data_IF_127908426139
#
_entry.id   IF_127908426139
#
_cell.length_a   1.000
_cell.length_b   1.000
_cell.length_c   1.000
_cell.angle_alpha   90.00
_cell.angle_beta   90.00
_cell.angle_gamma   90.00
#
_symmetry.space_group_name_H-M   'P 1'
#
loop_
_entity.id
_entity.type
_entity.pdbx_description
1 polymer ?
#
# COMPACT_ATOMS: atom_id res chain seq x y z
N UNK A 1 35.55 45.39 -13.31
CA UNK A 1 34.87 44.21 -13.98
C UNK A 1 34.56 43.20 -12.82
N UNK A 2 33.97 43.06 -12.08
CA UNK A 2 33.46 41.93 -10.83
C UNK A 2 33.70 40.61 -11.60
N UNK A 3 34.92 39.65 -11.02
CA UNK A 3 35.06 38.28 -11.64
C UNK A 3 33.70 37.87 -11.38
N UNK A 4 32.93 37.33 -12.09
CA UNK A 4 31.77 35.89 -11.35
C UNK A 4 32.17 35.06 -10.51
N UNK A 5 31.69 34.72 -9.77
CA UNK A 5 31.36 33.58 -8.59
C UNK A 5 31.08 32.31 -9.42
N UNK A 6 31.94 31.69 -9.64
CA UNK A 6 31.51 30.49 -10.54
C UNK A 6 30.79 29.32 -9.76
N UNK A 7 30.71 29.06 -8.24
CA UNK A 7 29.96 28.68 -7.40
C UNK A 7 28.26 28.79 -7.09
N UNK A 8 28.34 30.38 -6.92
CA UNK A 8 27.11 30.98 -7.41
C UNK A 8 26.55 30.71 -8.93
N UNK A 9 27.39 30.44 -10.21
CA UNK A 9 26.15 30.73 -11.65
C UNK A 9 26.26 28.75 -11.35
N UNK A 10 27.04 27.74 -10.98
CA UNK A 10 26.56 26.36 -10.91
C UNK A 10 25.39 26.17 -9.96
N UNK A 11 25.10 26.97 -8.72
CA UNK A 11 24.14 26.90 -8.10
C UNK A 11 22.47 26.95 -8.91
N UNK A 12 23.09 28.11 -9.57
CA UNK A 12 21.77 28.62 -10.53
C UNK A 12 21.19 28.00 -11.56
N UNK A 13 22.06 27.02 -12.05
CA UNK A 13 22.68 26.20 -13.10
C UNK A 13 21.50 24.89 -12.79
N UNK A 14 21.65 24.19 -11.56
CA UNK A 14 21.26 23.29 -11.08
C UNK A 14 19.77 23.68 -10.75
N UNK A 15 19.28 25.18 -10.29
CA UNK A 15 18.06 25.62 -9.95
C UNK A 15 17.08 25.20 -11.13
N UNK A 16 17.65 26.07 -11.89
CA UNK A 16 16.91 25.61 -13.51
C UNK A 16 16.47 25.06 -13.81
N UNK A 17 17.76 23.79 -13.73
CA UNK A 17 17.25 22.63 -14.32
C UNK A 17 16.48 21.65 -13.74
N UNK A 18 16.14 21.97 -12.49
CA UNK A 18 15.32 21.07 -11.47
C UNK A 18 13.70 22.16 -11.92
N UNK A 19 13.92 23.41 -12.11
CA UNK A 19 12.53 23.42 -12.38
C UNK A 19 11.92 23.43 -14.31
N UNK A 20 12.90 22.74 -15.01
CA UNK A 20 12.65 22.78 -15.93
C UNK A 20 12.42 21.15 -16.26
N UNK A 21 13.14 20.05 -15.22
CA UNK A 21 12.57 19.02 -14.49
C UNK A 21 11.05 18.81 -13.93
N UNK A 22 10.72 19.82 -13.18
CA UNK A 22 9.01 19.77 -13.14
C UNK A 22 8.40 20.20 -14.01
N UNK A 23 8.48 21.22 -14.71
CA UNK A 23 7.79 21.52 -15.76
C UNK A 23 7.50 20.36 -16.87
N UNK A 24 8.73 19.64 -16.89
CA UNK A 24 8.68 18.72 -18.30
C UNK A 24 8.29 17.32 -17.66
N UNK A 25 8.77 16.93 -16.32
CA UNK A 25 8.73 15.62 -15.83
C UNK A 25 7.95 15.78 -14.34
N UNK A 26 6.90 16.60 -14.11
CA UNK A 26 5.96 16.90 -12.80
C UNK A 26 5.69 15.51 -11.65
N UNK A 27 6.04 14.36 -12.05
CA UNK A 27 5.85 13.48 -11.43
C UNK A 27 7.38 12.91 -10.67
N UNK A 28 8.50 12.91 -11.52
CA UNK A 28 9.91 12.72 -11.03
C UNK A 28 10.74 14.02 -10.22
N UNK A 29 9.97 15.15 -10.53
CA UNK A 29 10.71 15.94 -9.84
C UNK A 29 9.99 17.14 -9.28
N UNK A 30 8.95 16.64 -8.46
CA UNK A 30 7.66 17.15 -7.81
C UNK A 30 8.18 18.48 -7.13
N UNK A 31 9.26 18.76 -6.62
CA UNK A 31 10.04 19.76 -5.57
C UNK A 31 10.78 20.74 -6.70
N UNK A 32 10.69 21.16 -8.09
CA UNK A 32 11.73 21.47 -8.91
C UNK A 32 11.11 22.93 -8.90
N UNK A 33 9.85 23.28 -8.50
CA UNK A 33 9.64 24.80 -8.21
C UNK A 33 9.98 25.18 -6.93
N UNK A 34 10.55 24.51 -6.05
CA UNK A 34 11.67 25.00 -4.50
C UNK A 34 12.30 25.79 -4.81
N UNK A 35 13.48 25.51 -6.22
CA UNK A 35 14.86 25.92 -6.38
C UNK A 35 14.58 27.61 -7.15
N UNK A 36 13.71 28.04 -7.52
CA UNK A 36 13.39 29.00 -8.20
C UNK A 36 12.50 30.27 -7.79
N UNK A 37 10.85 29.81 -7.69
CA UNK A 37 9.73 30.11 -7.05
C UNK A 37 9.97 30.56 -5.91
N UNK A 38 10.26 29.97 -4.82
CA UNK A 38 10.15 30.72 -3.68
C UNK A 38 11.63 31.08 -3.56
N UNK A 39 12.51 31.75 -4.31
CA UNK A 39 13.87 32.60 -3.84
C UNK A 39 13.40 34.05 -4.74
N UNK A 40 12.35 34.14 -5.75
CA UNK A 40 12.04 34.52 -6.52
C UNK A 40 11.09 35.50 -5.88
N UNK A 41 10.08 34.65 -5.27
CA UNK A 41 9.09 35.76 -4.41
C UNK A 41 9.78 36.38 -3.56
N UNK A 42 10.96 35.68 -2.94
CA UNK A 42 11.35 36.32 -1.81
C UNK A 42 12.31 37.70 -1.92
N UNK A 43 12.63 37.50 -3.71
CA UNK A 43 13.75 38.49 -4.21
C UNK A 43 12.80 39.62 -4.48
N UNK A 44 11.48 39.50 -5.32
CA UNK A 44 10.89 40.30 -5.43
C UNK A 44 9.81 41.23 -4.18
N UNK A 45 9.85 40.37 -3.35
CA UNK A 45 8.86 41.03 -1.63
C UNK A 45 10.25 42.00 -1.63
N UNK A 46 11.58 41.37 -1.32
CA UNK A 46 12.70 42.16 -0.78
C UNK A 46 12.99 43.41 -1.54
N UNK A 47 13.24 43.37 -3.17
CA UNK A 47 13.03 44.51 -4.19
C UNK A 47 12.09 45.40 -4.00
N UNK A 48 11.03 45.13 -3.61
CA UNK A 48 9.30 45.57 -3.40
C UNK A 48 9.40 46.48 -2.12
N UNK A 49 10.12 45.67 -0.96
CA UNK A 49 10.22 46.63 0.29
C UNK A 49 11.18 47.57 -0.09
N UNK A 50 12.05 47.51 -0.90
CA UNK A 50 13.27 48.42 -0.99
C UNK A 50 12.91 49.60 -1.88
N UNK A 51 11.93 49.16 -2.98
CA UNK A 51 12.07 50.22 -3.45
C UNK A 51 10.81 50.96 -3.16
N UNK A 52 9.35 50.41 -2.28
CA UNK A 52 8.70 50.94 -1.97
C UNK A 52 8.36 52.25 -1.07
N UNK A 53 9.51 53.02 -1.21
CA UNK A 53 9.63 54.50 0.32
C UNK A 53 8.65 55.12 0.13
N UNK A 54 8.12 55.47 -1.56
CA UNK A 54 6.66 56.55 -1.14
C UNK A 54 5.82 55.93 -2.64
N UNK A 55 5.27 55.00 -2.25
CA UNK A 55 4.18 54.60 -3.29
C UNK A 55 2.45 54.08 -2.74
N UNK A 56 1.92 55.06 -2.79
CA UNK A 56 0.57 55.23 -2.69
C UNK A 56 -0.32 54.47 -2.44
N UNK A 57 0.00 53.17 -3.77
CA UNK A 57 -1.05 52.12 -4.38
C UNK A 57 -0.37 51.22 -3.36
N UNK A 58 0.48 51.02 -2.73
CA UNK A 58 1.08 50.26 -1.79
C UNK A 58 0.39 49.64 -0.16
N UNK A 59 -0.03 51.19 -0.39
CA UNK A 59 -0.58 51.55 1.29
C UNK A 59 -1.58 51.33 1.56
N UNK A 60 -2.53 51.25 0.56
CA UNK A 60 -4.37 50.80 1.14
C UNK A 60 -4.19 49.84 1.75
N UNK A 61 -5.20 50.48 3.12
CA UNK A 61 -5.71 49.61 3.94
C UNK A 61 -5.91 47.83 4.08
N UNK A 62 -6.80 47.82 2.96
CA UNK A 62 -6.68 46.17 2.74
C UNK A 62 -5.64 45.69 2.40
N UNK A 63 -4.43 46.79 1.56
CA UNK A 63 -3.65 45.33 1.13
C UNK A 63 -2.93 45.04 2.18
N UNK A 64 -2.36 46.23 2.86
CA UNK A 64 -1.25 46.22 4.32
C UNK A 64 -1.72 45.16 5.37
N UNK A 65 -3.27 44.97 5.23
CA UNK A 65 -4.17 44.31 6.42
C UNK A 65 -3.59 42.45 5.63
N UNK A 66 -3.68 42.15 4.44
CA UNK A 66 -3.43 41.22 4.57
C UNK A 66 -1.55 40.96 4.22
N UNK A 67 -1.31 41.72 3.94
CA UNK A 67 0.38 41.76 4.65
C UNK A 67 0.56 41.12 5.97
N UNK A 68 -0.24 41.71 6.99
CA UNK A 68 -0.03 41.97 8.49
C UNK A 68 -0.83 40.92 8.96
N UNK A 69 -1.61 39.97 7.95
CA UNK A 69 -2.21 38.32 8.54
C UNK A 69 -1.10 37.11 7.63
N UNK A 70 -0.22 37.78 6.92
CA UNK A 70 0.26 36.74 5.50
C UNK A 70 0.62 35.74 6.24
N UNK A 71 1.53 35.85 7.44
CA UNK A 71 1.92 34.78 8.40
C UNK A 71 1.34 33.46 8.34
N UNK A 72 0.30 33.80 9.35
CA UNK A 72 -1.17 33.25 9.95
C UNK A 72 -1.88 33.06 9.33
N UNK A 73 -1.62 33.34 7.66
CA UNK A 73 -2.85 32.73 6.78
C UNK A 73 -1.99 31.65 6.11
N UNK A 74 -0.35 31.66 5.93
CA UNK A 74 0.54 30.64 4.81
C UNK A 74 0.40 29.75 6.07
N UNK A 75 -0.19 29.46 7.60
CA UNK A 75 0.47 28.48 8.44
C UNK A 75 -1.53 27.63 8.24
N UNK A 76 -2.52 28.45 7.81
CA UNK A 76 -3.98 27.89 8.19
C UNK A 76 -4.53 27.37 6.94
N UNK A 77 -4.33 28.47 5.51
CA UNK A 77 -4.62 27.80 4.68
C UNK A 77 -4.91 26.20 3.91
N UNK A 78 -3.26 25.93 4.07
CA UNK A 78 -2.79 24.46 3.41
C UNK A 78 -3.82 23.55 4.33
N UNK A 79 -3.89 23.77 5.56
CA UNK A 79 -4.40 22.30 6.26
C UNK A 79 -5.91 22.20 5.65
N UNK A 80 -6.68 23.62 5.87
CA UNK A 80 -7.97 24.05 5.59
C UNK A 80 -8.46 23.46 4.06
N UNK A 81 -7.49 23.86 3.28
CA UNK A 81 -7.25 23.41 1.88
C UNK A 81 -7.61 21.70 1.51
N UNK A 82 -6.24 21.16 2.42
CA UNK A 82 -6.32 20.03 2.58
C UNK A 82 -7.49 19.02 3.28
N UNK A 83 -8.48 19.90 4.28
CA UNK A 83 -9.36 19.10 4.71
C UNK A 83 -10.78 19.04 3.73
N UNK A 84 -10.44 20.45 2.77
CA UNK A 84 -11.89 20.25 1.49
C UNK A 84 -11.59 19.31 0.74
N UNK A 85 -9.97 18.69 0.24
CA UNK A 85 -10.31 17.51 -0.62
C UNK A 85 -10.25 16.64 -0.39
N UNK A 86 -9.88 16.17 1.32
CA UNK A 86 -10.22 14.93 2.10
C UNK A 86 -12.04 14.95 1.52
N UNK A 87 -12.55 15.57 1.94
CA UNK A 87 -14.09 15.71 2.66
C UNK A 87 -14.85 16.23 1.53
N UNK A 88 -14.61 17.03 0.44
CA UNK A 88 -15.78 17.38 -0.43
C UNK A 88 -15.49 17.22 -1.76
N UNK A 89 -14.15 15.68 -1.88
CA UNK A 89 -14.11 16.00 -3.34
C UNK A 89 -13.95 16.52 -4.16
N UNK A 90 -13.43 17.44 -4.14
CA UNK A 90 -13.29 18.65 -5.17
C UNK A 90 -14.50 19.42 -6.06
N UNK A 91 -15.31 19.66 -4.95
CA UNK A 91 -16.83 20.55 -5.40
C UNK A 91 -16.31 22.07 -5.46
N UNK A 92 -16.18 22.23 -7.02
CA UNK A 92 -16.19 23.77 -7.55
C UNK A 92 -16.74 25.03 -6.27
N UNK A 93 -17.91 24.36 -5.84
CA UNK A 93 -18.93 26.10 -5.53
C UNK A 93 -18.08 25.69 -3.98
N UNK A 94 -17.86 24.51 -3.23
CA UNK A 94 -17.16 24.93 -1.74
C UNK A 94 -15.50 25.46 -2.25
N UNK A 95 -15.22 25.47 -3.39
CA UNK A 95 -13.52 26.13 -3.44
C UNK A 95 -13.71 27.38 -3.09
N UNK A 96 -14.41 28.15 -3.27
CA UNK A 96 -14.65 29.51 -2.71
C UNK A 96 -14.93 29.80 -1.13
N UNK A 97 -15.22 28.85 -0.58
CA UNK A 97 -15.56 29.00 0.97
C UNK A 97 -14.54 28.45 1.48
N UNK A 98 -13.84 27.47 1.44
CA UNK A 98 -12.82 27.26 2.01
C UNK A 98 -11.61 28.28 2.23
N UNK A 99 -11.28 29.20 1.09
CA UNK A 99 -10.00 30.41 1.12
C UNK A 99 -10.72 31.09 2.13
N UNK A 100 -11.95 32.10 1.86
CA UNK A 100 -12.57 32.78 2.83
C UNK A 100 -12.76 32.18 4.00
N UNK A 101 -12.95 30.74 4.78
CA UNK A 101 -12.36 30.63 6.13
C UNK A 101 -10.82 30.51 6.59
N UNK A 102 -10.39 30.05 5.61
CA UNK A 102 -9.05 30.29 5.61
C UNK A 102 -8.50 32.05 6.34
N UNK A 103 -9.38 32.81 5.44
CA UNK A 103 -8.77 34.05 5.44
C UNK A 103 -9.01 34.56 7.05
N UNK A 104 -10.55 34.56 7.19
CA UNK A 104 -11.33 34.83 8.48
C UNK A 104 -10.77 33.87 9.87
N UNK A 105 -9.96 32.90 9.93
CA UNK A 105 -9.42 32.33 10.57
C UNK A 105 -7.92 32.77 10.86
N UNK A 106 -7.56 33.16 9.56
CA UNK A 106 -5.82 33.65 9.95
C UNK A 106 -6.04 35.28 10.42
N UNK A 107 -7.06 36.21 9.89
CA UNK A 107 -7.33 37.29 10.79
C UNK A 107 -7.45 37.27 12.03
N UNK A 108 -8.47 36.27 12.32
CA UNK A 108 -8.93 35.92 13.95
C UNK A 108 -7.86 35.92 14.51
N UNK A 109 -6.76 34.64 14.33
CA UNK A 109 -5.23 34.17 15.20
C UNK A 109 -4.59 35.37 15.00
N UNK A 110 -4.66 36.45 13.70
CA UNK A 110 -3.25 37.67 14.11
C UNK A 110 -4.06 38.63 14.73
N UNK A 111 -5.29 38.87 15.24
CA UNK A 111 -5.47 39.73 15.83
C UNK A 111 -5.66 39.70 17.49
N UNK A 112 -5.93 38.37 17.62
CA UNK A 112 -5.92 37.52 19.08
C UNK A 112 -4.39 37.24 19.55
N UNK A 113 -4.18 36.14 19.02
CA UNK A 113 -2.70 35.44 19.26
C UNK A 113 -1.70 36.45 19.11
N UNK A 114 -1.57 36.38 17.57
CA UNK A 114 0.15 37.22 16.92
C UNK A 114 0.56 38.56 17.48
N UNK A 115 -0.50 39.48 17.35
CA UNK A 115 -0.31 40.74 17.99
C UNK A 115 0.14 40.76 19.11
N UNK A 116 -0.58 40.13 20.25
CA UNK A 116 -0.37 40.14 21.65
C UNK A 116 1.02 38.92 21.90
N UNK A 117 1.29 37.96 21.29
CA UNK A 117 2.65 37.00 21.18
C UNK A 117 3.90 38.05 20.54
N UNK A 118 3.56 38.82 20.15
CA UNK A 118 5.05 39.71 19.23
C UNK A 118 5.19 40.76 20.55
N UNK A 119 4.49 40.64 21.57
CA UNK A 119 4.64 42.17 22.66
C UNK A 119 5.18 41.38 24.09
N UNK A 120 5.12 39.76 24.03
CA UNK A 120 5.53 39.10 24.94
C UNK A 120 7.45 39.24 25.28
N UNK A 121 7.80 39.13 26.56
CA UNK A 121 9.28 38.95 26.68
C UNK A 121 9.99 37.55 26.33
N UNK A 122 10.96 37.75 25.83
CA UNK A 122 11.85 36.06 25.84
C UNK A 122 11.38 35.33 26.55
N UNK A 123 11.60 35.12 27.71
CA UNK A 123 11.16 34.30 28.68
C UNK A 123 9.46 33.66 28.41
N UNK A 124 8.95 34.96 28.55
CA UNK A 124 7.64 34.14 28.50
C UNK A 124 7.19 33.50 27.28
N UNK A 125 7.64 33.46 26.11
CA UNK A 125 7.56 33.13 24.16
C UNK A 125 8.75 31.90 24.81
N UNK A 126 9.39 31.82 25.66
CA UNK A 126 9.95 30.02 25.45
C UNK A 126 9.68 29.37 26.29
N UNK A 127 8.68 29.77 27.39
CA UNK A 127 7.31 29.24 27.88
C UNK A 127 5.99 28.65 27.56
N UNK A 128 5.89 29.41 26.56
CA UNK A 128 4.73 29.18 25.73
C UNK A 128 4.98 27.96 24.41
N UNK A 129 5.87 28.26 24.07
CA UNK A 129 6.60 26.82 23.23
C UNK A 129 6.68 25.83 23.79
N UNK A 130 7.22 26.05 25.31
CA UNK A 130 7.51 24.75 25.37
C UNK A 130 6.04 23.45 26.33
N UNK A 131 5.40 24.71 26.54
CA UNK A 131 4.05 24.39 26.41
C UNK A 131 3.12 23.50 25.43
N UNK A 132 3.19 24.23 24.48
CA UNK A 132 2.68 23.71 23.05
C UNK A 132 3.50 22.70 22.27
N UNK A 133 4.86 22.78 22.80
CA UNK A 133 5.80 21.34 22.37
C UNK A 133 5.02 20.44 22.69
N UNK A 134 5.15 20.25 24.72
CA UNK A 134 4.69 19.28 25.19
C UNK A 134 3.43 18.72 24.97
N UNK A 135 2.30 20.18 24.68
CA UNK A 135 0.98 19.87 24.41
C UNK A 135 1.06 18.60 23.17
N UNK A 136 1.71 19.34 22.25
CA UNK A 136 1.48 18.96 20.73
C UNK A 136 2.16 16.86 20.92
N UNK A 137 3.65 17.01 22.04
CA UNK A 137 3.63 15.81 21.91
C UNK A 137 2.65 14.45 22.62
N UNK A 138 2.09 15.27 23.37
CA UNK A 138 1.14 14.26 24.76
C UNK A 138 0.16 14.02 23.41
N UNK A 139 -0.47 15.15 22.88
CA UNK A 139 -1.29 14.74 21.42
C UNK A 139 -0.91 13.79 20.82
N UNK A 140 0.53 13.71 20.20
CA UNK A 140 0.83 12.66 19.56
C UNK A 140 0.77 11.50 19.30
N UNK A 141 1.32 11.26 20.82
CA UNK A 141 1.52 10.33 21.57
C UNK A 141 0.28 9.55 22.01
N UNK A 142 -1.06 10.11 22.31
CA UNK A 142 -1.83 10.36 23.07
C UNK A 142 -2.25 8.91 23.12
N UNK A 143 -2.44 8.03 22.13
CA UNK A 143 -2.56 6.43 21.93
C UNK A 143 -1.22 5.65 22.42
N UNK A 144 -0.26 5.97 23.02
CA UNK A 144 0.78 5.52 23.11
C UNK A 144 0.71 5.22 25.02
N UNK A 145 0.59 6.52 25.62
CA UNK A 145 0.40 7.05 26.32
C UNK A 145 -1.00 6.61 27.46
N UNK A 146 -2.18 6.28 26.66
CA UNK A 146 -3.16 6.17 27.31
C UNK A 146 -2.98 4.83 27.51
N UNK A 147 -2.22 3.83 26.85
CA UNK A 147 -2.37 2.43 26.77
C UNK A 147 -3.65 1.81 26.26
N UNK A 148 -3.47 2.12 24.75
CA UNK A 148 -4.65 1.78 23.95
C UNK A 148 -4.85 0.11 23.66
N UNK A 149 -5.79 -0.60 23.82
CA UNK A 149 -6.21 -1.82 23.62
C UNK A 149 -5.80 -1.94 22.45
N UNK A 150 -4.54 -3.12 22.25
CA UNK A 150 -4.16 -3.85 21.24
C UNK A 150 -5.16 -4.31 20.35
N UNK A 151 -5.14 -4.60 19.09
CA UNK A 151 -6.50 -4.69 18.25
C UNK A 151 -7.16 -6.48 18.56
N UNK A 152 -6.31 -7.06 18.90
CA UNK A 152 -6.96 -8.13 19.54
C UNK A 152 -7.36 -8.05 21.02
N UNK A 153 -7.37 -7.35 21.52
CA UNK A 153 -8.37 -6.64 22.47
C UNK A 153 -9.70 -6.09 22.00
N UNK A 154 -9.38 -5.76 20.56
CA UNK A 154 -10.36 -5.18 20.29
C UNK A 154 -11.80 -6.16 19.66
N UNK A 155 -10.89 -7.23 19.23
CA UNK A 155 -11.30 -7.97 18.35
C UNK A 155 -12.12 -9.21 19.86
N UNK A 156 -11.53 -9.22 20.61
CA UNK A 156 -12.21 -9.93 21.64
C UNK A 156 -13.36 -9.62 22.65
N UNK A 157 -14.00 -7.93 22.42
CA UNK A 157 -14.74 -7.46 22.82
C UNK A 157 -16.19 -7.30 23.00
N UNK A 158 -17.22 -8.22 23.91
CA UNK A 158 -18.41 -8.43 23.83
C UNK A 158 -19.01 -7.50 22.96
N UNK A 159 -18.52 -6.36 22.83
CA UNK A 159 -19.71 -4.98 21.98
C UNK A 159 -19.01 -4.84 20.98
N UNK A 160 -18.48 -5.34 20.09
CA UNK A 160 -17.71 -5.36 18.64
C UNK A 160 -18.73 -4.50 18.17
N UNK A 161 -18.31 -3.47 17.61
CA UNK A 161 -19.17 -2.18 16.90
C UNK A 161 -18.81 -2.11 15.12
N UNK A 162 -19.54 -1.93 14.25
CA UNK A 162 -19.07 -1.62 12.54
C UNK A 162 -18.22 -0.81 12.77
N UNK A 163 -18.35 0.42 13.49
CA UNK A 163 -17.11 1.54 13.71
C UNK A 163 -15.98 0.70 13.80
N UNK A 164 -15.86 -0.18 15.26
CA UNK A 164 -14.67 -0.91 15.36
C UNK A 164 -13.98 -1.85 14.08
N UNK A 165 -14.99 -2.19 13.11
CA UNK A 165 -14.52 -2.79 12.07
C UNK A 165 -13.74 -1.77 10.93
N UNK A 166 -14.68 -0.67 10.61
CA UNK A 166 -13.61 0.07 9.72
C UNK A 166 -12.66 0.73 10.48
N UNK A 167 -12.46 0.84 11.50
CA UNK A 167 -11.19 1.11 12.26
C UNK A 167 -10.03 0.17 11.95
N UNK A 168 -10.43 -0.71 12.09
CA UNK A 168 -9.48 -2.26 11.37
C UNK A 168 -9.47 -2.65 10.50
N UNK A 169 -10.35 -2.17 9.53
CA UNK A 169 -10.23 -2.27 8.13
C UNK A 169 -8.95 -1.15 8.04
N UNK A 170 -9.30 -0.13 8.29
CA UNK A 170 -8.60 0.91 7.43
C UNK A 170 -6.67 0.61 8.59
N UNK A 171 -6.55 0.22 9.51
CA UNK A 171 -5.86 -0.01 10.54
C UNK A 171 -4.88 -1.15 9.43
N UNK A 172 -5.70 -2.01 8.86
CA UNK A 172 -4.90 -3.18 8.24
C UNK A 172 -4.52 -2.57 6.36
N UNK A 173 -5.26 -1.74 6.82
CA UNK A 173 -4.83 -0.88 5.03
C UNK A 173 -3.88 -0.45 5.05
N UNK A 174 -3.72 0.59 6.01
CA UNK A 174 -2.13 1.41 6.72
C UNK A 174 -1.05 0.32 6.51
N UNK A 175 -1.23 -0.30 7.49
CA UNK A 175 -0.41 -1.53 7.75
C UNK A 175 -0.24 -2.51 6.65
N UNK A 176 -0.47 -3.31 5.71
CA UNK A 176 -0.23 -3.86 4.86
C UNK A 176 0.87 -4.13 4.28
N UNK A 177 1.59 -3.20 3.84
CA UNK A 177 3.12 -3.50 3.36
C UNK A 177 3.88 -3.79 4.70
N UNK A 178 3.87 -3.33 5.80
CA UNK A 178 4.60 -3.37 7.07
C UNK A 178 4.29 -4.73 7.61
N UNK A 179 3.14 -5.46 7.29
CA UNK A 179 2.25 -7.24 8.10
C UNK A 179 3.28 -7.88 7.15
N UNK A 180 3.98 -7.24 5.67
CA UNK A 180 4.78 -8.51 4.48
C UNK A 180 5.84 -8.63 5.14
N UNK A 181 6.51 -8.32 6.22
CA UNK A 181 7.78 -8.21 6.65
C UNK A 181 7.57 -9.80 7.89
N UNK A 182 7.87 -10.89 7.23
CA UNK A 182 8.05 -12.16 8.40
C UNK A 182 9.42 -11.57 9.54
N UNK A 183 8.99 -11.44 10.91
CA UNK A 183 9.95 -11.46 11.99
C UNK A 183 11.30 -12.93 11.86
N UNK A 184 10.39 -14.42 11.17
CA UNK A 184 11.41 -14.90 11.18
C UNK A 184 12.29 -15.51 9.89
N UNK A 185 12.16 -14.75 8.98
CA UNK A 185 12.81 -14.31 7.78
C UNK A 185 13.75 -14.04 7.72
N UNK A 186 14.96 -14.48 7.55
CA UNK A 186 16.62 -13.49 7.52
C UNK A 186 16.73 -13.33 5.95
N UNK A 187 16.35 -11.66 5.36
CA UNK A 187 16.37 -11.42 4.24
C UNK A 187 17.57 -10.98 3.44
N UNK A 188 17.89 -11.37 2.33
CA UNK A 188 18.98 -11.66 1.17
C UNK A 188 19.19 -10.12 0.89
N UNK A 189 19.61 -9.16 1.64
CA UNK A 189 19.86 -7.87 1.03
C UNK A 189 19.25 -6.28 0.45
N UNK A 190 17.59 -6.69 1.18
CA UNK A 190 16.84 -5.83 1.42
C UNK A 190 16.28 -5.12 2.59
N UNK A 191 16.01 -4.01 2.46
CA UNK A 191 15.05 -3.49 4.29
C UNK A 191 13.45 -3.48 3.46
N UNK A 192 13.01 -4.76 3.24
CA UNK A 192 11.77 -4.85 2.97
C UNK A 192 11.46 -6.38 2.69
N UNK A 193 9.97 -6.43 2.13
CA UNK A 193 9.42 -8.10 2.16
C UNK A 193 9.80 -8.64 0.76
N UNK A 194 10.57 -8.38 -0.16
CA UNK A 194 10.45 -8.30 -1.24
C UNK A 194 11.95 -8.96 -1.23
N UNK A 195 12.58 -10.02 -2.58
CA UNK A 195 14.04 -10.43 -2.64
C UNK A 195 13.40 -12.21 -2.06
N UNK A 196 14.88 -12.62 -1.66
CA UNK A 196 14.75 -14.19 -0.87
C UNK A 196 14.90 -13.63 1.05
N UNK A 197 14.67 -15.03 0.99
CA UNK A 197 14.86 -14.89 3.14
C UNK A 197 14.86 -16.15 3.25
N UNK A 198 15.34 -16.86 4.22
CA UNK A 198 15.19 -17.95 4.89
C UNK A 198 14.79 -17.65 6.14
N UNK A 199 13.63 -18.72 5.93
CA UNK A 199 13.12 -18.81 7.75
C UNK A 199 13.68 -19.36 8.66
N UNK A 200 14.59 -19.02 9.93
CA UNK A 200 15.02 -19.66 11.29
C UNK A 200 13.77 -19.93 12.19
N UNK A 201 14.47 -20.75 13.18
CA UNK A 201 13.68 -21.18 14.34
C UNK A 201 12.92 -22.84 13.70
N UNK A 202 13.51 -23.20 12.62
CA UNK A 202 13.18 -24.42 11.80
C UNK A 202 13.89 -25.81 13.22
N UNK A 203 13.17 -26.88 13.14
CA UNK A 203 13.98 -27.87 13.97
C UNK A 203 15.16 -28.55 13.15
N UNK A 204 15.79 -29.07 13.05
CA UNK A 204 17.47 -29.68 11.96
C UNK A 204 16.65 -31.31 11.68
N UNK A 205 15.63 -31.45 12.40
CA UNK A 205 15.82 -33.12 13.05
C UNK A 205 14.30 -33.26 11.67
N UNK A 206 13.39 -32.25 11.25
CA UNK A 206 12.53 -32.12 10.28
C UNK A 206 12.93 -32.61 8.51
N UNK A 207 11.67 -33.14 7.97
CA UNK A 207 12.49 -33.94 7.03
C UNK A 207 12.73 -33.48 5.40
N UNK A 208 11.24 -32.22 5.50
CA UNK A 208 11.74 -31.72 3.98
C UNK A 208 12.37 -30.18 3.94
N UNK A 209 12.68 -29.86 2.46
CA UNK A 209 13.23 -28.82 2.26
C UNK A 209 11.61 -28.37 1.42
N UNK A 210 12.00 -27.15 1.69
CA UNK A 210 10.37 -26.54 1.40
C UNK A 210 10.58 -25.10 0.66
N UNK A 211 10.09 -24.32 -0.66
CA UNK A 211 10.17 -22.87 -1.14
C UNK A 211 8.96 -22.73 -1.05
N UNK A 212 8.48 -21.33 -0.71
CA UNK A 212 7.41 -20.57 -1.57
C UNK A 212 8.23 -19.70 -2.12
N UNK A 213 7.61 -19.36 -3.16
CA UNK A 213 7.46 -18.05 -3.95
C UNK A 213 6.44 -17.58 -4.81
N UNK A 214 6.60 -16.75 -5.34
CA UNK A 214 5.22 -16.08 -5.84
C UNK A 214 5.99 -14.28 -5.88
N UNK A 215 4.71 -13.98 -5.75
CA UNK A 215 4.56 -12.14 -5.23
C UNK A 215 4.10 -11.76 -4.16
N UNK A 216 3.70 -10.51 -3.89
CA UNK A 216 3.65 -10.14 -2.53
C UNK A 216 2.29 -10.82 -1.89
N UNK A 217 1.76 -11.95 -2.12
CA UNK A 217 1.15 -12.63 -1.84
C UNK A 217 1.84 -13.80 -0.96
N UNK A 218 2.97 -13.81 -1.55
CA UNK A 218 3.70 -15.12 -0.79
C UNK A 218 4.23 -14.22 0.76
N UNK A 219 4.88 -13.19 0.33
CA UNK A 219 4.93 -12.60 1.70
C UNK A 219 3.82 -12.49 2.86
N UNK A 220 2.82 -11.97 2.26
CA UNK A 220 1.47 -12.24 3.13
C UNK A 220 1.33 -13.45 3.30
N UNK A 221 1.74 -14.48 3.21
CA UNK A 221 1.25 -15.90 2.88
C UNK A 221 2.03 -16.62 4.48
N UNK A 222 3.56 -15.82 4.82
CA UNK A 222 4.87 -16.62 4.52
C UNK A 222 4.76 -16.92 6.44
N UNK A 223 4.15 -16.21 7.13
CA UNK A 223 4.18 -16.32 8.38
C UNK A 223 3.17 -17.38 8.84
N UNK A 224 1.89 -17.28 8.16
CA UNK A 224 0.99 -18.27 8.29
C UNK A 224 1.26 -19.90 7.67
N UNK A 225 2.01 -20.00 6.60
CA UNK A 225 2.41 -20.89 6.12
C UNK A 225 3.66 -21.54 7.19
N UNK A 226 4.64 -20.18 7.50
CA UNK A 226 5.41 -20.95 8.51
C UNK A 226 4.97 -22.04 9.84
N UNK A 227 4.32 -21.09 10.17
CA UNK A 227 3.57 -21.58 11.63
C UNK A 227 3.02 -22.98 11.59
N UNK A 228 2.44 -22.90 10.19
CA UNK A 228 2.23 -24.57 9.68
C UNK A 228 2.44 -25.37 9.63
N UNK A 229 3.52 -24.98 9.18
CA UNK A 229 4.49 -26.50 8.17
C UNK A 229 6.01 -26.24 8.77
N UNK A 230 6.29 -25.39 9.75
CA UNK A 230 7.42 -25.77 10.20
C UNK A 230 7.95 -26.59 10.79
N UNK A 231 7.05 -27.60 11.34
CA UNK A 231 7.32 -28.82 12.12
C UNK A 231 7.30 -30.07 11.01
N UNK A 232 7.52 -29.89 9.63
CA UNK A 232 7.79 -30.65 8.54
C UNK A 232 9.07 -30.22 8.10
N UNK A 233 9.13 -29.01 8.21
CA UNK A 233 10.31 -28.33 6.98
C UNK A 233 11.64 -28.06 8.29
N UNK A 234 12.54 -29.13 7.42
CA UNK A 234 14.13 -28.95 7.51
C UNK A 234 14.09 -27.13 7.39
N UNK A 235 14.35 -26.25 6.24
CA UNK A 235 13.86 -25.25 5.61
C UNK A 235 13.06 -24.92 5.34
N UNK A 236 12.94 -23.58 4.90
CA UNK A 236 11.94 -22.77 4.18
C UNK A 236 12.94 -21.63 3.45
N UNK A 237 12.74 -21.60 2.69
CA UNK A 237 13.40 -20.61 1.68
C UNK A 237 12.07 -19.52 1.11
N UNK A 238 12.11 -18.35 1.19
CA UNK A 238 10.93 -17.78 0.51
C UNK A 238 11.27 -16.73 -0.54
N UNK A 239 11.12 -16.68 -1.88
CA UNK A 239 10.90 -15.52 -2.69
C UNK A 239 9.64 -14.43 -3.06
N UNK A 240 9.90 -13.83 -3.02
CA UNK A 240 8.86 -12.68 -3.60
C UNK A 240 9.21 -11.35 -4.34
N UNK A 241 8.65 -11.46 -5.44
CA UNK A 241 8.89 -10.81 -6.37
C UNK A 241 7.51 -9.90 -6.42
N UNK A 242 7.56 -8.25 -6.11
CA UNK A 242 6.45 -7.77 -6.46
C UNK A 242 5.26 -7.28 -7.69
N UNK A 243 4.44 -7.66 -7.40
CA UNK A 243 3.51 -8.16 -8.77
C UNK A 243 3.84 -8.84 -9.83
N UNK A 244 4.71 -9.81 -9.54
CA UNK A 244 5.22 -11.00 -10.58
C UNK A 244 4.79 -12.08 -10.40
N UNK A 245 4.53 -12.90 -11.55
CA UNK A 245 3.62 -13.91 -11.22
C UNK A 245 5.50 -15.22 -11.51
N UNK A 246 4.86 -16.17 -11.10
CA UNK A 246 6.43 -17.34 -11.36
C UNK A 246 5.89 -18.04 -12.83
N UNK A 247 4.59 -18.10 -13.24
CA UNK A 247 4.27 -18.73 -14.39
C UNK A 247 4.35 -17.82 -15.57
N UNK A 248 4.18 -17.15 -15.51
CA UNK A 248 4.01 -15.76 -16.52
C UNK A 248 4.28 -14.15 -16.04
N UNK A 249 5.31 -13.85 -17.23
CA UNK A 249 6.20 -12.88 -16.95
C UNK A 249 4.93 -11.10 -16.95
N UNK A 250 4.23 -11.44 -16.20
CA UNK A 250 2.88 -10.07 -15.90
C UNK A 250 3.40 -8.38 -16.32
N UNK A 251 2.43 -8.45 -16.82
CA UNK A 251 2.03 -7.10 -17.53
C UNK A 251 3.26 -6.66 -18.87
N UNK A 252 3.94 -8.11 -19.31
CA UNK A 252 5.13 -7.98 -20.25
C UNK A 252 6.21 -7.39 -19.77
N UNK A 253 6.21 -7.12 -18.09
CA UNK A 253 7.69 -5.85 -17.40
C UNK A 253 8.49 -6.51 -17.68
N UNK A 254 9.91 -6.12 -17.39
CA UNK A 254 11.30 -6.40 -17.91
C UNK A 254 11.64 -6.61 -16.57
N UNK A 255 11.00 -6.55 -15.27
CA UNK A 255 11.08 -6.36 -14.13
C UNK A 255 10.83 -7.99 -13.51
N UNK A 256 9.87 -8.34 -14.41
CA UNK A 256 8.82 -9.58 -13.94
C UNK A 256 9.61 -10.87 -14.92
N UNK A 257 10.10 -10.22 -15.64
CA UNK A 257 10.77 -11.79 -16.81
C UNK A 257 11.94 -11.54 -15.98
N UNK A 258 12.82 -10.81 -15.72
CA UNK A 258 14.24 -11.47 -14.60
C UNK A 258 13.88 -12.23 -13.57
N UNK A 259 12.67 -11.61 -12.67
CA UNK A 259 12.14 -12.16 -11.31
C UNK A 259 11.63 -13.90 -12.00
N UNK A 260 11.27 -13.99 -13.26
CA UNK A 260 10.59 -15.30 -13.24
C UNK A 260 11.83 -16.35 -13.62
N UNK A 261 13.19 -16.12 -14.37
CA UNK A 261 14.62 -16.36 -14.12
C UNK A 261 14.95 -17.00 -13.34
N UNK A 262 14.79 -15.73 -12.65
CA UNK A 262 15.36 -15.85 -10.71
C UNK A 262 14.76 -17.08 -9.66
N UNK A 263 13.69 -17.20 -9.83
CA UNK A 263 12.88 -18.28 -9.31
C UNK A 263 13.49 -19.79 -9.62
N UNK A 264 13.25 -19.90 -11.21
CA UNK A 264 14.00 -20.96 -12.11
C UNK A 264 15.28 -21.42 -11.23
N UNK A 265 16.11 -19.97 -11.41
CA UNK A 265 17.75 -20.42 -11.02
C UNK A 265 17.42 -20.88 -9.41
N UNK A 266 16.62 -20.04 -8.74
CA UNK A 266 16.53 -20.81 -7.05
C UNK A 266 16.30 -22.01 -6.90
N UNK A 267 15.56 -22.71 -7.68
CA UNK A 267 15.09 -23.80 -7.65
C UNK A 267 16.04 -24.79 -7.91
N UNK A 268 16.73 -24.69 -9.25
CA UNK A 268 18.06 -25.40 -9.49
C UNK A 268 18.45 -25.73 -8.53
N UNK A 269 19.38 -24.55 -7.49
CA UNK A 269 20.56 -24.42 -6.59
C UNK A 269 19.36 -25.13 -4.88
N UNK A 270 18.70 -24.37 -5.12
CA UNK A 270 17.83 -25.34 -3.45
C UNK A 270 17.39 -27.28 -3.84
N UNK A 271 17.00 -26.89 -4.76
CA UNK A 271 16.02 -28.79 -4.90
C UNK A 271 15.00 -29.00 -4.06
N UNK A 272 14.45 -28.02 -4.01
CA UNK A 272 13.59 -28.52 -2.82
C UNK A 272 12.81 -29.84 -2.61
N UNK A 273 12.66 -30.71 -1.78
CA UNK A 273 11.13 -31.51 -2.04
C UNK A 273 9.87 -31.19 -2.33
N UNK A 274 9.22 -30.07 -1.57
CA UNK A 274 7.85 -29.38 -1.99
C UNK A 274 8.11 -27.99 -2.18
N UNK A 275 7.48 -27.52 -3.94
CA UNK A 275 7.71 -26.07 -4.01
C UNK A 275 5.78 -25.71 -3.96
N UNK A 276 5.96 -24.11 -3.88
CA UNK A 276 4.60 -23.54 -2.93
C UNK A 276 4.49 -22.17 -3.65
N UNK A 277 3.16 -22.34 -4.79
CA UNK A 277 3.22 -20.99 -5.93
C UNK A 277 2.33 -20.29 -5.31
N UNK A 278 2.77 -19.07 -3.99
CA UNK A 278 1.50 -18.14 -3.48
C UNK A 278 1.53 -17.01 -4.89
N UNK A 279 0.80 -16.58 -5.26
CA UNK A 279 0.16 -15.66 -6.12
C UNK A 279 -0.82 -15.00 -6.45
N UNK A 280 -1.09 -13.61 -6.14
CA UNK A 280 -2.46 -13.10 -6.79
C UNK A 280 -1.99 -13.08 -8.47
N UNK A 281 -2.70 -14.20 -9.36
CA UNK A 281 -2.50 -13.91 -10.82
C UNK A 281 -2.82 -12.36 -11.36
N UNK A 282 -1.86 -12.38 -12.03
CA UNK A 282 -2.57 -11.03 -12.83
C UNK A 282 -2.69 -11.07 -14.60
N UNK A 283 -1.71 -11.44 -15.04
CA UNK A 283 -1.52 -11.52 -16.70
C UNK A 283 -2.40 -13.26 -16.92
N UNK A 284 -2.12 -13.75 -16.30
CA UNK A 284 -2.40 -15.58 -16.22
C UNK A 284 -4.19 -15.52 -15.95
N UNK A 285 -4.35 -14.53 -15.80
CA UNK A 285 -6.17 -14.40 -15.96
C UNK A 285 -6.79 -13.31 -17.23
N UNK A 286 -5.95 -13.08 -17.92
CA UNK A 286 -6.21 -12.25 -19.73
C UNK A 286 -6.97 -13.19 -20.46
N UNK A 287 -8.17 -12.97 -20.87
CA UNK A 287 -8.58 -13.30 -22.23
C UNK A 287 -8.25 -13.96 -22.89
N UNK A 288 -8.52 -14.73 -24.41
CA UNK A 288 -7.76 -15.42 -25.12
C UNK A 288 -7.47 -14.25 -26.10
N UNK A 289 -6.07 -14.30 -26.77
CA UNK A 289 -6.17 -13.03 -27.90
C UNK A 289 -6.88 -13.68 -28.89
N UNK A 290 -7.15 -12.18 -29.87
CA UNK A 290 -7.92 -12.76 -31.03
C UNK A 290 -7.95 -13.73 -31.79
N UNK A 291 -8.90 -14.52 -32.08
CA UNK A 291 -8.39 -15.63 -33.27
C UNK A 291 -7.82 -16.96 -32.32
N UNK A 292 -7.48 -17.02 -31.10
CA UNK A 292 -7.16 -18.25 -30.75
C UNK A 292 -8.48 -18.87 -29.71
N UNK A 293 -8.88 -19.99 -29.86
CA UNK A 293 -9.80 -20.99 -29.05
C UNK A 293 -9.80 -21.93 -28.39
N UNK A 294 -8.48 -22.55 -28.04
CA UNK A 294 -8.21 -23.60 -27.62
C UNK A 294 -6.70 -23.45 -26.79
N UNK A 295 -6.65 -24.15 -25.46
CA UNK A 295 -5.33 -23.78 -24.55
C UNK A 295 -4.06 -23.81 -25.27
N UNK A 296 -4.09 -25.14 -26.41
CA UNK A 296 -3.08 -25.32 -27.41
C UNK A 296 -2.39 -24.45 -28.08
N UNK A 297 -3.14 -24.10 -28.55
CA UNK A 297 -2.64 -21.90 -29.16
C UNK A 297 -2.92 -21.17 -28.29
N UNK A 298 -3.09 -21.21 -26.50
CA UNK A 298 -3.02 -19.74 -25.93
C UNK A 298 -1.13 -19.84 -25.49
N UNK A 299 -0.75 -18.77 -26.04
CA UNK A 299 0.70 -18.44 -25.92
C UNK A 299 0.96 -18.07 -24.02
N UNK A 300 -0.42 -17.93 -23.23
CA UNK A 300 -0.23 -17.48 -22.04
C UNK A 300 0.41 -19.03 -21.42
N UNK A 301 -0.97 -20.05 -22.01
CA UNK A 301 -0.72 -21.53 -21.39
C UNK A 301 0.58 -21.89 -21.41
N UNK A 302 0.47 -21.59 -23.30
CA UNK A 302 2.37 -22.29 -23.29
C UNK A 302 3.39 -22.31 -22.23
N UNK A 303 3.25 -20.91 -22.25
CA UNK A 303 4.49 -20.10 -21.40
C UNK A 303 4.37 -20.70 -19.69
N UNK A 304 3.08 -20.60 -19.37
CA UNK A 304 2.53 -21.31 -17.94
C UNK A 304 3.14 -22.67 -18.03
N UNK A 305 2.71 -23.35 -18.80
CA UNK A 305 3.27 -24.97 -18.84
C UNK A 305 4.80 -24.79 -18.91
N UNK A 306 5.56 -24.22 -19.97
CA UNK A 306 7.03 -24.40 -19.94
C UNK A 306 7.53 -24.33 -18.77
N UNK A 307 7.12 -22.98 -17.99
CA UNK A 307 8.23 -22.87 -17.11
C UNK A 307 7.65 -24.11 -15.53
N UNK A 308 6.37 -24.42 -15.39
CA UNK A 308 5.75 -25.16 -14.40
C UNK A 308 6.68 -26.67 -14.86
N UNK A 309 6.88 -26.94 -16.48
CA UNK A 309 7.85 -27.68 -16.09
C UNK A 309 9.53 -27.90 -16.10
N UNK A 310 9.74 -26.36 -15.98
CA UNK A 310 11.20 -26.41 -15.34
C UNK A 310 11.18 -26.78 -14.51
N UNK A 311 10.48 -25.84 -13.83
CA UNK A 311 9.96 -25.96 -11.84
C UNK A 311 10.13 -27.37 -11.70
N UNK A 312 9.40 -28.22 -11.49
CA UNK A 312 9.18 -29.89 -11.59
C UNK A 312 10.58 -30.32 -11.61
N UNK A 313 11.22 -29.98 -12.95
CA UNK A 313 12.34 -30.82 -12.81
C UNK A 313 13.60 -31.10 -11.26
N UNK A 314 13.59 -29.64 -10.39
CA UNK A 314 14.11 -29.34 -9.44
C UNK A 314 13.41 -29.62 -8.07
N UNK A 315 12.24 -29.97 -8.57
CA UNK A 315 11.31 -30.47 -7.31
C UNK A 315 11.18 -31.44 -7.20
N UNK A 316 11.96 -32.18 -5.94
CA UNK A 316 11.37 -33.80 -5.87
C UNK A 316 10.49 -34.03 -5.70
N UNK A 317 9.39 -33.76 -4.89
CA UNK A 317 8.15 -34.52 -4.45
C UNK A 317 7.25 -33.63 -5.63
N UNK A 318 6.85 -32.68 -5.00
CA UNK A 318 5.26 -32.30 -5.31
C UNK A 318 5.54 -30.48 -5.00
N UNK A 319 4.94 -29.49 -6.30
CA UNK A 319 4.30 -28.43 -6.72
C UNK A 319 3.08 -27.85 -6.46
N UNK A 320 2.90 -27.67 -5.36
CA UNK A 320 1.70 -26.81 -4.76
C UNK A 320 1.59 -25.61 -5.62
N UNK A 321 -0.05 -25.15 -6.19
CA UNK A 321 -0.40 -23.77 -6.55
C UNK A 321 -1.36 -23.50 -6.62
N UNK A 322 -1.28 -21.93 -5.61
CA UNK A 322 -2.56 -21.36 -5.14
C UNK A 322 -3.43 -21.39 -6.46
N UNK A 323 -4.62 -21.54 -6.61
CA UNK A 323 -5.45 -21.47 -7.72
C UNK A 323 -6.21 -19.57 -7.64
N UNK A 324 -6.32 -19.31 -8.79
CA UNK A 324 -6.64 -18.05 -8.84
C UNK A 324 -8.61 -17.87 -8.23
N UNK A 325 -8.69 -16.49 -7.52
CA UNK A 325 -9.90 -16.11 -6.89
C UNK A 325 -10.00 -14.54 -6.95
N UNK A 326 -11.21 -14.61 -7.03
CA UNK A 326 -11.79 -13.23 -7.12
C UNK A 326 -11.01 -11.72 -6.69
N UNK A 327 -10.83 -10.92 -6.96
CA UNK A 327 -10.41 -10.07 -6.49
C UNK A 327 -11.57 -8.46 -6.07
N UNK A 328 -11.24 -8.14 -4.82
CA UNK A 328 -11.99 -7.01 -4.27
C UNK A 328 -12.03 -5.41 -5.34
N UNK A 329 -12.81 -4.84 -5.14
CA UNK A 329 -12.53 -2.84 -5.74
C UNK A 329 -12.22 -2.59 -4.20
N UNK A 330 -11.05 -2.21 -4.60
CA UNK A 330 -10.26 -1.59 -3.17
C UNK A 330 -10.42 -0.20 -2.66
N UNK A 331 -11.30 0.61 -3.22
CA UNK A 331 -12.03 2.12 -2.66
C UNK A 331 -13.43 1.79 -2.19
N UNK A 332 -14.05 0.52 -2.13
CA UNK A 332 -15.14 0.02 -1.45
C UNK A 332 -15.10 -0.56 -0.26
N UNK A 333 -13.77 -1.48 0.03
CA UNK A 333 -13.63 -1.53 1.38
C UNK A 333 -14.08 -1.00 2.76
N UNK A 334 -13.86 0.88 2.58
CA UNK A 334 -14.18 1.71 3.49
C UNK A 334 -15.58 1.71 3.32
N UNK A 335 -16.73 1.55 2.88
CA UNK A 335 -17.68 1.75 2.93
C UNK A 335 -18.13 0.46 3.15
N UNK A 336 -17.98 -0.87 3.49
CA UNK A 336 -18.46 -1.94 4.17
C UNK A 336 -19.21 -1.70 5.44
N UNK A 337 -18.87 -0.92 6.72
CA UNK A 337 -19.56 -0.22 7.92
C UNK A 337 -20.40 0.66 8.00
N UNK A 338 -19.81 1.38 6.74
CA UNK A 338 -21.13 2.39 6.44
C UNK A 338 -22.67 1.78 5.91
N UNK A 339 -22.38 0.86 5.01
CA UNK A 339 -23.45 -0.21 4.29
C UNK A 339 -24.12 -1.21 5.38
N UNK A 340 -23.46 -1.42 6.29
CA UNK A 340 -24.09 -2.50 7.03
C UNK A 340 -24.67 -1.48 7.90
N UNK A 341 -24.03 -0.20 8.63
CA UNK A 341 -24.69 0.53 9.41
C UNK A 341 -26.51 0.78 8.83
N UNK A 342 -26.44 1.06 7.50
CA UNK A 342 -27.41 1.63 6.74
C UNK A 342 -28.18 0.39 6.33
N UNK A 343 -28.18 -0.47 6.78
CA UNK A 343 -29.28 -2.00 6.90
C UNK A 343 -29.33 -2.60 5.51
N UNK A 344 -27.73 -2.39 5.00
CA UNK A 344 -27.63 -3.00 3.71
C UNK A 344 -26.98 -4.66 3.67
N UNK A 345 -27.93 -5.53 2.62
CA UNK A 345 -28.15 -7.18 3.06
C UNK A 345 -26.42 -7.49 2.09
N UNK A 346 -26.07 -8.22 3.26
CA UNK A 346 -24.65 -8.82 2.71
C UNK A 346 -24.03 -9.36 1.26
N UNK A 347 -25.29 -9.54 0.90
CA UNK A 347 -25.18 -10.18 -0.50
C UNK A 347 -25.66 -9.13 -1.24
N UNK A 348 -25.63 -7.88 -0.94
CA UNK A 348 -25.63 -6.72 -2.04
C UNK A 348 -24.22 -5.53 -2.09
N UNK A 349 -23.57 -5.52 -0.70
CA UNK A 349 -22.28 -5.69 -0.48
C UNK A 349 -21.30 -6.36 -1.07
N UNK A 350 -21.35 -7.68 -1.25
CA UNK A 350 -20.34 -8.65 -1.75
C UNK A 350 -20.11 -8.22 -2.91
N UNK A 351 -21.86 -8.20 -3.58
CA UNK A 351 -21.97 -7.80 -5.61
C UNK A 351 -20.86 -6.60 -5.34
N UNK A 352 -21.48 -6.15 -4.69
CA UNK A 352 -20.51 -4.09 -4.97
C UNK A 352 -19.08 -4.16 -4.47
N UNK A 353 -18.86 -5.29 -3.84
CA UNK A 353 -17.29 -5.58 -3.46
C UNK A 353 -16.58 -6.16 -4.24
N UNK A 354 -16.67 -6.99 -5.33
CA UNK A 354 -16.58 -7.67 -6.43
C UNK A 354 -15.99 -7.11 -7.59
N UNK A 355 -14.63 -6.89 -7.87
CA UNK A 355 -13.92 -6.64 -9.02
C UNK A 355 -14.44 -6.98 -10.48
N UNK A 356 -14.85 -6.09 -11.47
CA UNK A 356 -14.90 -7.09 -12.40
C UNK A 356 -13.66 -7.81 -13.75
N UNK A 357 -12.63 -8.06 -12.72
CA UNK A 357 -11.63 -8.36 -13.84
C UNK A 357 -11.80 -9.60 -13.17
N UNK A 358 -11.77 -10.43 -14.48
CA UNK A 358 -11.92 -11.91 -14.47
C UNK A 358 -10.85 -12.93 -14.12
N UNK A 359 -10.84 -13.74 -13.07
CA UNK A 359 -10.73 -14.56 -12.71
C UNK A 359 -10.35 -16.13 -13.19
N UNK A 360 -11.45 -16.02 -14.01
CA UNK A 360 -12.34 -17.66 -14.62
C UNK A 360 -10.97 -18.34 -15.64
N UNK A 361 -10.32 -17.17 -16.48
CA UNK A 361 -9.22 -17.54 -17.59
C UNK A 361 -8.32 -18.30 -17.08
N UNK A 362 -7.94 -17.54 -15.61
CA UNK A 362 -6.71 -18.29 -15.14
C UNK A 362 -7.12 -19.66 -14.19
N UNK A 363 -8.35 -19.76 -13.90
CA UNK A 363 -8.80 -21.14 -13.14
C UNK A 363 -8.48 -22.13 -14.34
N UNK A 364 -9.23 -21.77 -15.58
CA UNK A 364 -9.19 -22.82 -16.57
C UNK A 364 -7.90 -23.04 -16.86
N UNK A 365 -7.17 -22.12 -17.29
CA UNK A 365 -5.25 -22.44 -17.08
C UNK A 365 -4.84 -23.10 -16.00
N UNK A 366 -4.87 -23.19 -14.81
CA UNK A 366 -4.79 -23.86 -13.71
C UNK A 366 -5.21 -25.17 -13.83
N UNK A 367 -6.52 -25.65 -14.42
CA UNK A 367 -7.09 -26.76 -14.02
C UNK A 367 -6.46 -27.78 -15.53
N UNK A 368 -5.82 -26.86 -16.47
CA UNK A 368 -5.18 -28.24 -17.74
C UNK A 368 -3.90 -28.15 -17.18
N UNK A 369 -3.47 -27.21 -16.41
CA UNK A 369 -1.90 -27.02 -15.97
C UNK A 369 -1.67 -28.49 -15.43
N UNK A 370 -2.56 -28.80 -14.49
CA UNK A 370 -2.31 -29.48 -13.16
C UNK A 370 -2.70 -30.84 -13.77
N UNK A 371 -3.52 -30.99 -15.08
CA UNK A 371 -3.50 -32.08 -15.91
C UNK A 371 -2.24 -32.60 -16.25
N UNK A 372 -1.36 -31.84 -16.92
CA UNK A 372 -0.78 -31.90 -18.17
C UNK A 372 0.88 -32.31 -16.80
N UNK A 373 0.99 -31.56 -15.96
CA UNK A 373 1.93 -31.82 -14.46
C UNK A 373 1.45 -33.41 -13.71
N UNK A 374 0.07 -33.84 -13.99
CA UNK A 374 -0.08 -35.01 -12.99
C UNK A 374 0.25 -35.20 -11.59
N UNK A 375 0.62 -35.96 -11.06
CA UNK A 375 0.84 -36.57 -9.95
C UNK A 375 1.85 -35.06 -9.31
N UNK A 376 2.81 -34.74 -9.86
CA UNK A 376 3.33 -33.84 -9.52
C UNK A 376 3.46 -32.44 -8.66
N UNK A 377 2.08 -32.27 -9.43
CA UNK A 377 1.56 -30.44 -9.05
C UNK A 377 0.03 -30.90 -8.79
N UNK A 378 -0.28 -29.84 -7.34
CA UNK A 378 -2.04 -30.17 -7.42
C UNK A 378 -2.36 -28.43 -6.69
N UNK A 379 -3.64 -28.15 -7.21
CA UNK A 379 -3.67 -26.99 -6.82
C UNK A 379 -4.50 -26.79 -5.08
N UNK A 380 -4.23 -25.81 -4.75
CA UNK A 380 -4.98 -25.05 -3.46
C UNK A 380 -5.11 -24.06 -3.89
N UNK A 381 -6.84 -24.28 -3.05
CA UNK A 381 -8.34 -23.37 -4.20
C UNK A 381 -8.99 -22.89 -2.67
N UNK A 382 -8.92 -21.48 -2.89
CA UNK A 382 -9.50 -20.22 -1.60
C UNK A 382 -11.05 -20.29 -2.38
N UNK A 383 -11.33 -20.34 -3.92
CA UNK A 383 -12.57 -20.09 -3.85
C UNK A 383 -13.90 -20.69 -2.91
N UNK A 384 -13.67 -21.73 -2.72
CA UNK A 384 -14.98 -22.16 -1.63
C UNK A 384 -14.76 -21.32 0.09
N UNK A 385 -13.47 -21.01 -0.04
CA UNK A 385 -13.53 -20.41 1.37
C UNK A 385 -14.83 -18.89 1.35
N UNK A 386 -14.58 -18.60 0.10
CA UNK A 386 -15.26 -17.42 -0.17
C UNK A 386 -16.82 -17.01 -1.02
N UNK A 387 -16.76 -18.66 -1.39
CA UNK A 387 -18.17 -18.50 -1.61
C UNK A 387 -19.12 -18.87 -0.82
N UNK A 388 -20.61 -18.07 -1.21
CA UNK A 388 -21.68 -19.04 -0.43
C UNK A 388 -22.30 -19.43 -1.61
N UNK A 389 -22.74 -20.86 -1.33
CA UNK A 389 -23.86 -21.32 -2.16
C UNK A 389 -24.87 -21.63 -2.19
N UNK A 390 -25.34 -21.00 -1.06
CA UNK A 390 -27.13 -20.33 -0.85
C UNK A 390 -26.93 -19.25 -1.63
N UNK A 391 -26.48 -18.02 -1.68
CA UNK A 391 -26.29 -16.72 -2.11
C UNK A 391 -25.92 -16.72 -3.56
N UNK A 392 -25.47 -17.54 -3.91
CA UNK A 392 -24.25 -17.46 -5.12
C UNK A 392 -23.66 -15.90 -4.92
N UNK A 393 -22.95 -15.71 -4.09
CA UNK A 393 -22.10 -14.65 -4.33
C UNK A 393 -20.69 -14.75 -2.78
N UNK A 394 -19.77 -14.60 -3.73
CA UNK A 394 -17.98 -13.71 -2.99
C UNK A 394 -18.40 -13.04 -1.59
N UNK A 395 -18.72 -13.58 -0.42
CA UNK A 395 -17.86 -13.32 0.71
C UNK A 395 -16.59 -12.80 1.14
N UNK A 396 -16.96 -11.13 0.81
CA UNK A 396 -15.60 -10.52 1.31
C UNK A 396 -15.17 -10.27 2.81
N UNK A 397 -16.28 -9.74 3.50
CA UNK A 397 -16.34 -9.75 4.81
C UNK A 397 -17.27 -10.91 5.60
N UNK A 398 -16.96 -10.56 6.79
CA UNK A 398 -17.98 -11.27 8.12
C UNK A 398 -18.81 -10.61 8.71
N UNK A 399 -19.79 -11.00 9.11
CA UNK A 399 -21.09 -10.26 9.44
C UNK A 399 -21.03 -8.72 10.54
N UNK A 400 -19.27 -8.99 11.12
CA UNK A 400 -19.40 -7.81 11.76
C UNK A 400 -18.60 -6.95 10.88
N UNK A 401 -18.18 -7.13 9.74
CA UNK A 401 -17.72 -5.94 8.62
C UNK A 401 -16.60 -5.64 8.49
N UNK A 402 -15.77 -6.89 9.30
CA UNK A 402 -14.44 -6.86 9.17
C UNK A 402 -13.92 -7.91 7.48
N UNK A 403 -13.21 -6.64 6.94
CA UNK A 403 -12.66 -7.36 5.39
C UNK A 403 -11.77 -8.50 5.78
N UNK A 404 -11.64 -9.20 4.51
CA UNK A 404 -10.76 -10.56 4.47
C UNK A 404 -9.50 -10.23 3.81
N UNK A 405 -10.11 -9.30 3.04
CA UNK A 405 -9.04 -8.09 1.98
C UNK A 405 -8.77 -6.96 2.46
N UNK A 406 -7.22 -6.42 2.18
CA UNK A 406 -7.05 -4.88 1.83
C UNK A 406 -6.88 -4.48 0.41
N UNK A 407 -6.89 -3.26 0.44
CA UNK A 407 -7.11 -2.18 -0.64
C UNK A 407 -5.75 -2.87 -1.87
N UNK A 408 -4.61 -3.57 -1.40
CA UNK A 408 -3.91 -3.77 -1.66
C UNK A 408 -4.38 -5.42 -2.83
N UNK A 409 -5.84 -6.16 -2.21
CA UNK A 409 -6.36 -6.83 -2.36
C UNK A 409 -5.17 -8.35 -2.14
N UNK A 410 -4.53 -7.88 -0.79
CA UNK A 410 -3.98 -8.82 0.02
C UNK A 410 -5.00 -9.79 1.10
N UNK A 411 -4.82 -10.58 1.68
CA UNK A 411 -5.43 -11.08 3.14
C UNK A 411 -4.84 -10.22 4.08
N UNK A 412 -5.93 -9.59 4.57
CA UNK A 412 -5.70 -8.89 6.13
C UNK A 412 -5.64 -10.20 7.19
N UNK A 413 -5.17 -9.40 8.35
CA UNK A 413 -4.88 -10.87 9.56
C UNK A 413 -6.22 -11.65 9.86
N UNK A 414 -7.52 -10.81 9.74
CA UNK A 414 -8.45 -11.50 9.34
C UNK A 414 -8.84 -12.92 8.55
N UNK A 415 -8.28 -12.09 7.23
CA UNK A 415 -8.63 -13.27 6.24
C UNK A 415 -7.67 -14.30 5.96
N UNK A 416 -6.38 -14.24 6.13
CA UNK A 416 -5.29 -15.31 6.71
C UNK A 416 -5.61 -16.51 7.66
N UNK A 417 -6.43 -15.90 8.96
CA UNK A 417 -7.18 -17.03 9.55
C UNK A 417 -8.29 -17.72 8.65
N UNK A 418 -9.22 -17.14 8.13
CA UNK A 418 -9.82 -17.26 7.61
C UNK A 418 -9.88 -18.71 6.93
N UNK A 419 -8.28 -18.39 5.95
CA UNK A 419 -8.15 -19.42 4.95
C UNK A 419 -6.95 -20.60 5.61
N UNK A 420 -7.10 -20.15 7.10
CA UNK A 420 -5.64 -20.72 7.91
C UNK A 420 -5.39 -22.47 7.56
N UNK A 421 -6.79 -22.64 7.85
CA UNK A 421 -7.21 -24.51 8.06
C UNK A 421 -6.74 -25.30 6.43
N UNK A 422 -7.14 -24.53 5.41
CA UNK A 422 -6.57 -24.99 4.07
C UNK A 422 -5.42 -25.30 4.36
N UNK A 423 -3.86 -24.45 4.45
CA UNK A 423 -2.72 -24.78 4.78
C UNK A 423 -2.59 -25.62 6.51
N UNK A 424 -3.17 -26.01 7.10
CA UNK A 424 -3.43 -26.92 8.29
C UNK A 424 -3.05 -28.19 7.38
N UNK A 425 -4.04 -28.12 6.37
CA UNK A 425 -5.01 -29.83 6.06
C UNK A 425 -3.29 -29.56 5.24
N UNK A 426 -3.47 -28.89 4.23
CA UNK A 426 -1.97 -28.79 3.34
C UNK A 426 -0.47 -29.60 4.63
N UNK A 427 -0.21 -29.05 4.99
CA UNK A 427 1.03 -29.11 5.65
C UNK A 427 0.69 -30.82 6.53
N UNK A 428 -1.13 -31.10 6.96
CA UNK A 428 -0.64 -32.25 7.25
C UNK A 428 -0.50 -33.69 6.52
N UNK A 429 -1.02 -33.32 5.33
CA UNK A 429 -1.07 -34.46 4.22
C UNK A 429 0.52 -34.68 3.62
N UNK A 430 1.89 -33.37 3.68
CA UNK A 430 3.05 -33.74 3.97
C UNK A 430 3.58 -34.67 4.21
#
# INVERSE_FOLDING_TARGET
MTTKRADLQGIRGFAILAVLGFHFFPQEFPNGYLGVDHPFIAVCTSLLILFSTDSSLLSIRILTYFGDISYSLYLIHWPIYAYWKLTDDGNQFTLLVYPIVSIVLAALSYETFEKQYLKLSFSSNSFLILIFLTANVLVLNKESLLGTETEEEKLNRQNFTFEDADRLNHYWNLKDIDNLLSRTCDYEGSNGPYGWCRHSGLSPNSSYKMIIFGNSVTANHADMFYQECKHKAKSILQGTAFGCEPLYPSLRLERCRKNMTEFQQRLRMEQPDYGFIFTRFISIADPFAPGITSLDEDPIYQTMLNNTVEYIKHIRIKLFILNTYPRIISERIAKIGESMRAGARQEDIDKALLSPIPFEMGRIRHAQLVKDCGSKCELIDYLPEFFNETTSTFRFSDARGLSFFTAANHLTPHGLEHVRHVWTDVCKTI
#
